data_IF_837431937306
#
_entry.id   IF_837431937306
#
_cell.length_a   1.000
_cell.length_b   1.000
_cell.length_c   1.000
_cell.angle_alpha   90.00
_cell.angle_beta   90.00
_cell.angle_gamma   90.00
#
_symmetry.space_group_name_H-M   'P 1'
#
loop_
_entity.id
_entity.type
_entity.pdbx_description
1 polymer ?
#
# COMPACT_ATOMS: atom_id res chain seq x y z
N UNK A 1 5.28 -1.20 5.87
CA UNK A 1 4.15 -1.47 6.33
C UNK A 1 3.16 -0.39 6.49
N UNK A 2 1.60 -0.58 6.32
CA UNK A 2 0.99 0.57 6.56
C UNK A 2 0.98 2.00 5.98
N UNK A 3 1.41 3.02 6.82
CA UNK A 3 1.63 4.32 7.00
C UNK A 3 3.29 4.53 7.19
N UNK A 4 3.70 3.59 7.36
CA UNK A 4 5.27 4.14 7.68
C UNK A 4 6.24 5.14 7.23
N UNK A 5 6.77 5.91 7.13
CA UNK A 5 7.24 7.05 6.14
C UNK A 5 8.61 6.81 6.35
N UNK A 6 9.54 6.72 5.18
CA UNK A 6 10.91 6.97 5.22
C UNK A 6 11.33 8.12 4.89
N UNK A 7 10.64 8.73 4.54
CA UNK A 7 10.98 10.49 4.10
C UNK A 7 11.02 11.06 5.39
N UNK A 8 12.39 11.43 5.93
CA UNK A 8 13.06 12.51 7.10
C UNK A 8 13.34 11.21 8.48
N UNK A 9 13.17 10.12 8.38
CA UNK A 9 13.79 8.94 8.90
C UNK A 9 14.89 8.47 8.12
N UNK A 10 15.38 8.51 6.91
CA UNK A 10 16.08 7.47 6.59
C UNK A 10 17.33 7.13 6.71
N UNK A 11 17.82 7.58 8.19
CA UNK A 11 19.16 7.54 8.77
C UNK A 11 18.34 6.39 9.71
N UNK A 12 17.50 6.37 10.08
CA UNK A 12 17.36 4.96 11.36
C UNK A 12 16.15 3.95 10.75
N UNK A 13 15.63 3.82 9.65
CA UNK A 13 14.58 2.84 8.77
C UNK A 13 15.36 2.86 7.09
N UNK A 14 16.19 3.41 6.68
CA UNK A 14 16.60 3.50 5.59
C UNK A 14 15.83 4.29 4.37
N UNK A 15 16.62 4.29 3.43
CA UNK A 15 15.47 5.53 2.03
C UNK A 15 14.96 4.08 1.30
N UNK A 16 15.50 3.47 1.40
CA UNK A 16 14.99 2.00 -0.19
C UNK A 16 13.71 1.51 0.28
N UNK A 17 12.62 1.09 -0.53
CA UNK A 17 11.71 0.28 -0.53
C UNK A 17 11.43 -0.50 -0.96
N UNK A 18 11.29 -1.89 -1.63
CA UNK A 18 11.29 -2.35 -2.97
C UNK A 18 9.80 -3.38 -2.84
N UNK A 19 9.20 -3.42 -1.41
CA UNK A 19 7.98 -4.27 -1.78
C UNK A 19 7.25 -3.47 0.03
N UNK A 20 6.70 -3.18 -0.20
CA UNK A 20 5.83 -2.65 0.74
C UNK A 20 4.03 -3.76 0.95
N UNK A 21 4.44 -4.48 2.11
CA UNK A 21 2.95 -4.85 2.47
C UNK A 21 1.46 -4.17 2.81
N UNK A 22 0.29 -4.16 2.52
CA UNK A 22 -1.15 -3.19 2.83
C UNK A 22 -2.22 -4.63 2.27
N UNK A 23 -2.96 -3.58 3.39
CA UNK A 23 -4.97 -3.94 3.21
C UNK A 23 -5.13 -2.37 2.63
N UNK A 24 -6.64 -2.83 2.28
CA UNK A 24 -7.12 -1.35 1.94
C UNK A 24 -7.52 -0.42 2.88
N UNK A 25 -7.68 -0.44 4.43
CA UNK A 25 -7.66 0.74 5.26
C UNK A 25 -6.20 1.20 5.08
N UNK A 26 -5.01 0.64 4.91
CA UNK A 26 -3.76 1.19 5.14
C UNK A 26 -2.59 1.19 3.73
N UNK A 27 -3.51 1.29 2.78
CA UNK A 27 -3.10 2.03 1.14
C UNK A 27 -3.05 3.46 1.25
N UNK A 28 -1.68 3.32 0.71
CA UNK A 28 -1.41 4.91 0.90
C UNK A 28 -0.38 5.12 -0.42
N UNK A 29 -0.04 6.31 -1.30
CA UNK A 29 0.38 6.56 -2.54
C UNK A 29 2.05 6.10 -2.51
N UNK A 30 2.13 5.54 -3.49
CA UNK A 30 3.66 4.97 -3.31
C UNK A 30 4.65 5.03 -4.67
N UNK A 31 6.08 5.29 -4.41
CA UNK A 31 6.60 5.72 -5.94
C UNK A 31 6.72 4.09 -6.78
N UNK A 32 6.88 4.75 -8.23
CA UNK A 32 6.92 3.89 -9.66
C UNK A 32 8.09 2.50 -8.98
N UNK A 33 8.84 2.43 -8.42
CA UNK A 33 9.79 1.46 -8.08
C UNK A 33 9.56 0.22 -6.80
N UNK A 34 8.43 0.97 -6.17
CA UNK A 34 7.48 0.01 -5.31
C UNK A 34 7.09 -1.29 -5.45
N UNK A 35 6.81 -2.30 -5.35
CA UNK A 35 6.25 -3.70 -5.57
C UNK A 35 4.92 -3.49 -4.42
N UNK A 36 3.33 -3.85 -4.49
CA UNK A 36 2.73 -3.54 -4.16
C UNK A 36 2.32 -5.28 -3.27
N UNK A 37 2.34 -5.83 -1.96
CA UNK A 37 1.98 -6.46 -1.60
C UNK A 37 0.70 -6.71 -0.69
N UNK A 38 -0.21 -7.23 -1.58
CA UNK A 38 -1.60 -7.15 -0.83
C UNK A 38 -2.03 -8.37 -0.17
N UNK A 39 -2.69 -7.93 1.21
CA UNK A 39 -2.96 -8.43 2.32
C UNK A 39 -4.36 -8.66 2.65
N UNK A 40 -5.19 -9.73 1.91
CA UNK A 40 -6.38 -9.63 2.22
C UNK A 40 -6.87 -10.55 3.95
N UNK A 41 -7.49 -9.49 4.70
CA UNK A 41 -8.21 -10.15 5.33
C UNK A 41 -10.22 -10.34 5.51
N UNK A 42 -10.75 -9.90 4.50
CA UNK A 42 -12.07 -10.16 4.38
C UNK A 42 -12.46 -10.34 2.80
N UNK A 43 -13.07 -10.67 2.13
CA UNK A 43 -14.01 -10.91 0.99
C UNK A 43 -13.83 -9.30 0.32
N UNK A 44 -14.44 -8.62 1.08
CA UNK A 44 -14.49 -6.95 1.04
C UNK A 44 -13.25 -6.75 0.24
N UNK A 45 -11.45 -7.05 1.02
CA UNK A 45 -10.31 -6.49 0.41
C UNK A 45 -10.53 -7.00 -1.19
N UNK A 46 -10.99 -8.35 -1.57
CA UNK A 46 -10.54 -8.44 -2.81
C UNK A 46 -11.43 -7.74 -3.68
N UNK A 47 -12.75 -7.13 -3.42
CA UNK A 47 -13.80 -6.45 -4.11
C UNK A 47 -12.75 -5.26 -4.57
N UNK A 48 -12.93 -4.36 -3.35
CA UNK A 48 -11.94 -3.16 -3.09
C UNK A 48 -10.51 -3.55 -4.11
N UNK A 49 -9.75 -4.04 -4.04
CA UNK A 49 -8.35 -4.44 -5.16
C UNK A 49 -9.12 -4.02 -6.23
N UNK A 50 -10.37 -5.39 -6.94
CA UNK A 50 -10.61 -5.03 -8.04
C UNK A 50 -11.03 -3.61 -8.67
N UNK A 51 -12.18 -2.77 -7.64
CA UNK A 51 -12.60 -1.64 -7.80
C UNK A 51 -11.23 -0.47 -8.12
N UNK A 52 -10.57 -0.50 -6.84
CA UNK A 52 -9.40 0.49 -7.34
C UNK A 52 -8.47 0.53 -8.11
N UNK A 53 -8.13 -0.63 -9.08
CA UNK A 53 -7.55 -0.63 -10.23
C UNK A 53 -7.84 -1.02 -11.50
N UNK A 54 -9.50 -1.27 -11.21
CA UNK A 54 -10.25 -1.37 -12.87
C UNK A 54 -11.54 -0.08 -12.96
N UNK A 55 -12.24 0.35 -11.74
CA UNK A 55 -12.63 1.72 -11.75
C UNK A 55 -12.02 2.81 -11.20
N UNK A 56 -11.14 2.81 -10.76
CA UNK A 56 -10.21 3.80 -9.57
C UNK A 56 -11.09 4.54 -8.85
N UNK A 57 -12.00 3.76 -8.52
CA UNK A 57 -13.12 3.93 -7.22
C UNK A 57 -12.52 3.95 -5.67
N UNK A 58 -12.19 4.26 -4.45
CA UNK A 58 -11.48 4.06 -3.60
C UNK A 58 -12.09 4.93 -2.58
N UNK A 59 -12.98 3.22 -2.07
CA UNK A 59 -14.04 4.06 -1.20
C UNK A 59 -13.00 3.39 0.55
N UNK A 60 -12.04 4.62 1.50
CA UNK A 60 -12.05 4.33 2.59
C UNK A 60 -13.01 4.05 3.72
#
# INVERSE_FOLDING_TARGET
MNHAPTKGYESDVGARTTHRAFYPESATDMDASTHLVFLPFKVLDLQWLISAFTHKNITR
#
